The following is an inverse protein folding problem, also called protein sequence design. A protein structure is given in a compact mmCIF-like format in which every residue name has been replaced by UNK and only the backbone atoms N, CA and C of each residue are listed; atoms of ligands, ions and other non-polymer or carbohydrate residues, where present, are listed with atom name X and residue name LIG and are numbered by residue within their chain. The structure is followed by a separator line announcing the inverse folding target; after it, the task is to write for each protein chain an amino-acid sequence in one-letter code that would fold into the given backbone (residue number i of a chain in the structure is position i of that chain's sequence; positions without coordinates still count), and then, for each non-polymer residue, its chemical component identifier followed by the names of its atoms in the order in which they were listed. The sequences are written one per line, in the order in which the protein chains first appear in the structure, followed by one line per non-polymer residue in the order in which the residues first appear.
data_IF_419935134821
#
_entry.id   IF_419935134821
#
_cell.length_a   1.000
_cell.length_b   1.000
_cell.length_c   1.000
_cell.angle_alpha   90.00
_cell.angle_beta   90.00
_cell.angle_gamma   90.00
#
_symmetry.space_group_name_H-M   'P 1'
#
loop_
_entity.id
_entity.type
_entity.pdbx_description
1 polymer ?
#
# COMPACT_ATOMS: atom_id res chain seq x y z
N UNK A 1 2.59 -16.68 11.54
CA UNK A 1 1.58 -15.93 10.65
C UNK A 1 0.05 -16.27 11.17
N UNK A 2 -1.03 -15.93 10.94
CA UNK A 2 -2.40 -16.35 12.00
C UNK A 2 -2.83 -17.25 10.37
N UNK A 3 -3.78 -17.86 10.67
CA UNK A 3 -4.57 -18.84 9.31
C UNK A 3 -5.31 -17.87 8.55
N UNK A 4 -6.03 -18.30 7.14
CA UNK A 4 -6.61 -17.71 6.36
C UNK A 4 -8.05 -16.78 7.60
N UNK A 5 -8.56 -18.15 8.00
CA UNK A 5 -9.67 -17.65 8.96
C UNK A 5 -9.63 -16.76 9.47
N UNK A 6 -8.50 -16.76 10.57
CA UNK A 6 -8.33 -15.71 11.85
C UNK A 6 -7.82 -14.70 10.67
N UNK A 7 -7.06 -14.28 9.80
CA UNK A 7 -6.70 -13.12 9.06
C UNK A 7 -8.11 -12.54 8.79
N UNK A 8 -8.87 -13.20 8.13
CA UNK A 8 -11.05 -13.33 7.59
C UNK A 8 -11.26 -12.60 8.66
N UNK A 9 -11.16 -13.11 10.11
CA UNK A 9 -12.39 -12.15 11.35
C UNK A 9 -10.83 -10.97 11.56
N UNK A 10 -9.60 -11.08 11.34
CA UNK A 10 -9.83 -9.59 11.63
C UNK A 10 -9.95 -8.75 10.70
N UNK A 11 -10.15 -8.92 9.18
CA UNK A 11 -10.39 -7.93 8.34
C UNK A 11 -11.92 -7.72 8.59
N UNK A 12 -12.94 -8.81 9.01
CA UNK A 12 -14.11 -8.35 9.40
C UNK A 12 -14.53 -7.81 10.60
N UNK A 13 -13.48 -8.25 11.36
CA UNK A 13 -13.87 -6.69 12.22
C UNK A 13 -13.00 -5.76 12.15
N UNK A 14 -12.44 -5.23 11.16
CA UNK A 14 -11.79 -3.88 11.01
C UNK A 14 -10.36 -4.00 11.52
N UNK A 15 -10.47 -4.99 12.23
CA UNK A 15 -8.68 -5.66 13.28
C UNK A 15 -7.61 -5.48 12.42
N UNK A 16 -7.37 -4.60 11.53
CA UNK A 16 -6.06 -4.81 10.51
C UNK A 16 -4.78 -5.16 11.23
N UNK A 17 -4.42 -5.86 11.74
CA UNK A 17 -3.06 -6.07 12.17
C UNK A 17 -2.15 -6.21 11.11
N UNK A 18 -1.20 -5.15 11.33
CA UNK A 18 -0.01 -5.30 10.54
C UNK A 18 1.06 -6.62 10.97
N UNK A 19 1.63 -7.15 9.16
CA UNK A 19 2.29 -8.06 9.19
C UNK A 19 1.62 -9.36 9.45
N UNK A 20 0.33 -9.61 9.84
CA UNK A 20 -0.50 -10.26 10.12
C UNK A 20 -1.71 -10.49 8.78
N UNK A 21 -2.16 -9.66 8.36
CA UNK A 21 -2.57 -9.82 6.98
C UNK A 21 -2.62 -9.94 5.92
N UNK A 22 -2.93 -10.96 4.60
CA UNK A 22 -2.62 -11.06 3.52
C UNK A 22 -3.83 -9.87 2.56
N UNK A 23 -2.99 -10.00 1.07
CA UNK A 23 -3.82 -9.58 0.36
C UNK A 23 -4.83 -10.24 -0.22
N UNK A 24 -4.82 -12.19 0.21
CA UNK A 24 -6.13 -12.62 -0.28
C UNK A 24 -7.35 -12.76 1.10
N UNK A 25 -6.85 -12.18 2.57
CA UNK A 25 -7.96 -12.05 3.06
C UNK A 25 -8.44 -11.53 3.34
N UNK A 26 -8.36 -9.95 2.71
CA UNK A 26 -9.15 -8.51 2.39
C UNK A 26 -10.03 -8.81 1.49
N UNK A 27 -8.97 -9.76 0.31
CA UNK A 27 -9.86 -9.42 -0.98
C UNK A 27 -11.30 -10.67 -0.73
N UNK A 28 -10.93 -11.65 -0.16
CA UNK A 28 -12.10 -12.49 0.80
C UNK A 28 -12.90 -12.47 1.65
N UNK A 29 -12.69 -11.71 2.08
CA UNK A 29 -13.71 -10.46 3.18
C UNK A 29 -14.20 -8.97 2.61
N UNK A 30 -13.44 -8.34 1.70
CA UNK A 30 -14.23 -7.41 1.42
C UNK A 30 -14.47 -7.25 -0.11
N UNK A 31 -14.22 -8.17 -0.18
CA UNK A 31 -13.82 -8.11 -2.07
C UNK A 31 -12.94 -7.33 -2.77
N UNK A 32 -12.68 -7.77 -4.18
CA UNK A 32 -11.73 -6.84 -4.89
C UNK A 32 -11.88 -5.35 -4.64
N UNK A 33 -10.47 -4.58 -4.49
CA UNK A 33 -10.66 -3.18 -4.04
C UNK A 33 -11.00 -2.70 -5.23
N UNK A 34 -11.62 -1.17 -4.95
CA UNK A 34 -12.40 -0.58 -6.16
C UNK A 34 -10.99 -0.06 -6.82
N UNK A 35 -10.07 0.49 -6.20
CA UNK A 35 -8.91 1.00 -6.83
C UNK A 35 -7.73 0.53 -5.87
N UNK A 36 -7.15 -0.45 -7.22
CA UNK A 36 -5.75 -0.83 -7.09
C UNK A 36 -4.94 -0.29 -7.64
N UNK A 37 -3.61 -0.25 -7.11
CA UNK A 37 -2.15 -0.45 -8.04
C UNK A 37 -1.22 -1.13 -7.20
N UNK A 38 0.32 -0.88 -7.68
CA UNK A 38 1.26 -1.82 -8.24
C UNK A 38 2.11 -1.89 -8.51
N UNK A 39 3.33 -1.00 -7.60
CA UNK A 39 4.78 -0.35 -7.99
C UNK A 39 5.86 -0.94 -7.37
N UNK A 40 6.95 -1.21 -8.26
CA UNK A 40 8.13 -1.53 -7.48
C UNK A 40 8.35 -0.11 -6.24
N UNK A 41 8.48 -0.27 -5.26
CA UNK A 41 9.09 1.16 -4.19
C UNK A 41 9.53 1.13 -3.29
N UNK A 42 9.97 2.02 -2.43
CA UNK A 42 10.67 2.26 -1.31
C UNK A 42 9.77 2.36 0.22
N UNK A 43 10.44 1.31 0.95
CA UNK A 43 9.85 1.52 2.13
C UNK A 43 10.70 1.40 3.21
N UNK A 44 10.34 2.75 3.96
CA UNK A 44 11.19 3.55 5.26
C UNK A 44 10.40 2.39 6.26
N UNK A 45 11.26 1.64 7.28
CA UNK A 45 10.92 0.86 8.13
C UNK A 45 11.74 2.00 9.20
N UNK A 46 10.69 2.12 10.04
CA UNK A 46 11.14 3.15 11.40
C UNK A 46 11.71 2.18 12.59
N UNK A 47 11.67 2.81 13.45
CA UNK A 47 12.19 2.43 14.67
C UNK A 47 11.28 1.57 15.53
N UNK A 48 10.14 1.29 15.47
CA UNK A 48 8.85 0.94 16.04
C UNK A 48 8.63 -0.60 15.14
N UNK A 49 9.11 -0.75 14.26
CA UNK A 49 9.00 -1.51 13.13
C UNK A 49 8.20 -0.95 11.94
N UNK A 50 7.14 -0.01 12.05
CA UNK A 50 6.40 0.28 11.44
C UNK A 50 7.05 0.49 9.68
N UNK A 51 6.25 0.49 8.61
CA UNK A 51 6.47 0.75 7.25
C UNK A 51 6.00 2.25 7.00
N UNK A 52 6.93 2.89 6.01
CA UNK A 52 6.02 3.88 5.63
C UNK A 52 6.59 3.79 4.25
N UNK A 53 5.63 3.80 3.16
CA UNK A 53 5.74 3.53 1.87
C UNK A 53 6.24 5.00 1.29
N UNK A 54 7.37 5.20 0.03
CA UNK A 54 7.93 6.63 -0.36
C UNK A 54 6.49 7.39 -0.93
N UNK A 55 6.11 6.82 -1.15
CA UNK A 55 4.66 7.55 -1.43
C UNK A 55 3.88 8.36 -0.96
N UNK A 56 4.38 7.93 0.61
CA UNK A 56 3.81 9.09 1.60
C UNK A 56 4.61 9.78 2.60
N UNK A 57 6.12 9.88 1.91
CA UNK A 57 6.96 10.90 2.41
C UNK A 57 6.86 11.82 1.78
N UNK A 58 7.33 13.32 2.52
CA UNK A 58 7.61 14.42 1.77
C UNK A 58 8.53 14.58 0.78
N UNK A 59 8.45 15.07 -0.17
CA UNK A 59 9.54 14.85 -1.29
C UNK A 59 10.96 15.22 -0.60
N UNK A 60 11.95 14.65 -0.73
CA UNK A 60 13.10 14.43 -0.86
C UNK A 60 13.96 14.41 0.88
N UNK A 61 12.85 14.14 1.81
CA UNK A 61 12.72 13.76 3.14
C UNK A 61 13.16 13.01 3.46
N UNK A 62 13.39 12.00 4.39
CA UNK A 62 13.59 10.86 4.79
C UNK A 62 12.67 10.93 6.09
N UNK A 63 11.80 10.00 6.93
CA UNK A 63 10.75 10.21 7.78
C UNK A 63 11.49 10.26 9.05
N UNK A 64 11.00 11.15 10.21
CA UNK A 64 11.69 12.00 10.81
C UNK A 64 11.50 10.89 11.79
N UNK A 65 12.63 10.67 12.40
CA UNK A 65 12.97 9.46 13.10
C UNK A 65 13.82 8.14 13.04
N UNK A 66 13.80 7.95 11.23
CA UNK A 66 14.16 6.87 10.79
C UNK A 66 15.44 6.57 10.67
N UNK A 67 16.23 5.56 10.91
CA UNK A 67 17.25 5.33 11.59
C UNK A 67 18.39 4.62 10.65
N UNK A 68 17.46 4.06 9.22
CA UNK A 68 18.20 3.50 8.37
C UNK A 68 17.81 1.74 7.75
N UNK A 69 16.42 1.98 7.80
CA UNK A 69 16.40 0.08 7.16
C UNK A 69 15.50 0.75 6.15
N UNK A 70 15.72 0.34 4.48
CA UNK A 70 15.09 0.48 3.68
C UNK A 70 14.54 -1.05 2.96
N UNK A 71 13.52 -1.42 3.06
CA UNK A 71 13.10 -2.08 2.29
C UNK A 71 12.52 -2.17 0.60
N UNK A 72 13.17 -2.36 -0.15
CA UNK A 72 12.94 -2.13 -2.16
C UNK A 72 12.13 -3.92 -2.15
N UNK A 73 10.95 -3.31 -2.42
CA UNK A 73 10.28 -4.32 -3.34
C UNK A 73 8.83 -4.32 -4.04
N UNK A 74 8.10 -5.02 -4.15
CA UNK A 74 7.17 -4.98 -5.31
C UNK A 74 5.80 -4.61 -3.69
N UNK A 75 5.32 -3.27 -4.06
CA UNK A 75 4.29 -2.67 -3.00
C UNK A 75 2.79 -3.15 -3.84
N UNK A 76 2.41 -3.36 -2.85
CA UNK A 76 0.22 -3.76 -3.28
C UNK A 76 -0.60 -3.21 -2.85
N UNK A 77 -1.43 -1.63 -3.44
CA UNK A 77 -2.57 -0.86 -2.77
C UNK A 77 -3.43 -0.96 -2.91
N UNK A 78 -4.03 -1.70 -2.00
CA UNK A 78 -5.29 -1.59 -2.00
C UNK A 78 -6.07 -0.27 -0.98
N UNK A 79 -7.01 0.25 -2.36
CA UNK A 79 -8.06 1.45 -1.55
C UNK A 79 -9.40 1.12 -1.92
N UNK A 80 -9.88 1.19 -0.53
CA UNK A 80 -11.59 1.29 0.02
C UNK A 80 -12.44 2.13 0.46
N UNK A 81 -12.71 3.34 -0.68
CA UNK A 81 -13.07 4.55 -0.33
C UNK A 81 -14.37 4.29 0.13
N UNK A 82 -15.36 3.45 0.45
CA UNK A 82 -16.50 3.17 0.87
C UNK A 82 -16.24 3.12 2.39
N UNK A 83 -15.38 2.40 2.93
CA UNK A 83 -14.59 1.79 4.21
C UNK A 83 -13.32 3.18 4.80
N UNK A 84 -13.41 3.69 4.12
CA UNK A 84 -11.77 5.16 4.20
C UNK A 84 -10.91 4.46 4.61
N UNK A 85 -10.22 3.15 4.01
CA UNK A 85 -8.94 2.44 4.14
C UNK A 85 -8.05 2.73 2.96
N UNK A 86 -6.79 3.04 3.27
CA UNK A 86 -5.60 2.78 2.24
C UNK A 86 -4.96 1.43 3.04
N UNK A 87 -4.70 0.61 2.60
CA UNK A 87 -3.70 -0.95 2.66
C UNK A 87 -2.37 -0.83 1.64
N UNK A 88 -1.62 -1.29 1.87
CA UNK A 88 -0.39 -1.00 1.54
C UNK A 88 0.17 -2.93 1.71
N UNK A 89 0.61 -3.71 0.93
CA UNK A 89 1.28 -4.93 1.19
C UNK A 89 3.08 -4.71 0.33
N UNK A 90 3.38 -5.61 1.44
CA UNK A 90 4.85 -6.04 0.60
C UNK A 90 4.52 -7.32 0.78
N UNK A 91 5.76 -8.13 -0.16
CA UNK A 91 5.55 -9.55 0.35
C UNK A 91 4.01 -10.05 0.93
N UNK A 92 3.21 -10.00 0.46
CA UNK A 92 2.06 -10.53 0.05
C UNK A 92 1.61 -10.02 1.85
N UNK A 93 2.09 -9.20 2.46
CA UNK A 93 1.60 -9.15 4.03
C UNK A 93 1.27 -7.49 4.16
N UNK A 94 0.32 -6.75 5.19
CA UNK A 94 0.40 -5.70 5.26
C UNK A 94 1.13 -5.25 6.25
N UNK A 95 1.70 -4.03 5.62
CA UNK A 95 3.54 -3.37 6.55
C UNK A 95 2.56 -1.91 6.51
N UNK A 96 1.32 -1.15 6.04
CA UNK A 96 0.70 -0.11 5.88
C UNK A 96 -0.85 0.11 5.38
N UNK A 97 -1.33 0.78 6.60
CA UNK A 97 -2.57 0.93 6.96
C UNK A 97 -2.53 2.49 7.40
N UNK A 98 -3.61 3.33 6.68
CA UNK A 98 -4.49 4.71 7.00
C UNK A 98 -5.75 4.91 6.62
N UNK A 99 -6.57 5.28 7.73
CA UNK A 99 -8.05 5.99 7.41
C UNK A 99 -7.72 7.06 6.57
N UNK A 100 -8.34 7.75 5.23
CA UNK A 100 -8.70 8.66 4.47
C UNK A 100 -9.87 8.86 4.23
N UNK A 101 -10.25 9.94 3.91
CA UNK A 101 -11.60 10.69 3.15
C UNK A 101 -11.42 9.67 2.10
N UNK A 102 -13.17 8.96 1.13
CA UNK A 102 -12.77 8.89 -0.13
C UNK A 102 -12.19 9.70 -0.93
N UNK A 103 -12.64 11.01 -0.45
CA UNK A 103 -12.18 12.22 -1.73
C UNK A 103 -10.54 11.94 -2.31
N UNK A 104 -10.19 11.88 -0.40
CA UNK A 104 -8.35 11.34 -0.62
C UNK A 104 -8.07 9.83 -1.37
N UNK A 105 -8.79 9.19 -1.26
CA UNK A 105 -8.32 7.62 -1.85
C UNK A 105 -8.39 8.11 -2.97
N UNK A 106 -9.92 8.73 -3.81
CA UNK A 106 -9.91 8.82 -5.06
C UNK A 106 -8.81 9.76 -5.60
N UNK A 107 -8.21 10.63 -5.28
CA UNK A 107 -6.93 11.75 -5.31
C UNK A 107 -5.79 11.04 -5.93
N UNK A 108 -5.54 10.10 -4.80
CA UNK A 108 -4.73 8.75 -4.73
C UNK A 108 -4.72 7.77 -6.09
N UNK A 109 -5.52 7.86 -6.39
CA UNK A 109 -5.76 6.89 -7.33
C UNK A 109 -5.65 7.34 -8.83
N UNK A 110 -6.02 8.63 -8.87
CA UNK A 110 -5.90 9.67 -9.92
C UNK A 110 -4.32 9.65 -10.49
N UNK A 111 -3.56 9.80 -8.99
CA UNK A 111 -2.03 10.27 -9.27
C UNK A 111 -1.34 8.79 -9.72
N UNK A 112 -1.91 7.49 -9.01
CA UNK A 112 -1.73 6.20 -9.57
C UNK A 112 -1.56 6.03 -10.90
N UNK A 113 -2.86 6.33 -11.37
CA UNK A 113 -3.26 5.90 -12.86
C UNK A 113 -2.29 7.56 -14.03
N UNK A 114 -1.79 8.44 -13.12
CA UNK A 114 -0.69 9.62 -14.09
C UNK A 114 0.23 8.84 -13.59
N UNK A 115 0.97 8.40 -12.84
CA UNK A 115 2.57 7.77 -12.90
C UNK A 115 2.52 7.10 -13.82
N UNK A 116 1.33 5.61 -14.16
CA UNK A 116 1.62 4.64 -14.65
C UNK A 116 1.32 5.17 -16.64
N UNK A 117 0.74 6.30 -17.02
CA UNK A 117 0.81 7.09 -17.82
C UNK A 117 2.56 7.34 -18.56
N UNK A 118 2.77 7.84 -17.34
CA UNK A 118 4.18 8.78 -17.73
C UNK A 118 5.32 7.92 -17.80
N UNK A 119 5.34 6.56 -17.08
CA UNK A 119 6.06 5.93 -17.23
C UNK A 119 6.00 4.75 -19.17
N UNK A 120 4.83 4.78 -19.32
CA UNK A 120 4.56 3.94 -20.45
C UNK A 120 5.24 5.26 -21.32
N UNK A 121 4.97 6.61 -21.39
CA UNK A 121 5.41 7.45 -22.40
C UNK A 121 6.88 7.52 -22.35
N UNK A 122 8.05 7.37 -21.48
CA UNK A 122 8.80 7.54 -21.40
C UNK A 122 9.53 6.01 -22.08
N UNK A 123 9.38 4.66 -22.20
CA UNK A 123 9.46 3.76 -22.56
C UNK A 123 9.23 3.54 -24.13
N UNK A 124 8.38 4.32 -24.58
CA UNK A 124 7.80 4.52 -25.93
C UNK A 124 8.77 5.43 -26.20
N UNK A 125 10.26 6.08 -25.93
CA UNK A 125 11.14 7.41 -26.67
C UNK A 125 11.92 6.28 -26.42
N UNK A 126 12.63 4.95 -26.01
CA UNK A 126 13.62 4.41 -25.66
C UNK A 126 13.63 3.29 -26.38
N UNK A 127 13.28 3.09 -28.11
CA UNK A 127 13.10 2.01 -29.01
C UNK A 127 14.72 2.87 -29.74
N UNK A 128 15.88 1.97 -29.96
CA UNK A 128 17.30 2.91 -30.87
C UNK A 128 16.76 1.84 -32.14
#
# INVERSE_FOLDING_TARGET
MPTLEEQQRFVQAENLVLDQITTEAVVSTWGTPPLYHNEFSYFFVMPDFSVIPQSRVAHGEAPKGWKAGVHAGEGVYFAYPDRGWLLVFLDERLVYKEKLKPEELHALAKAWSYEDRFKTRLDETFKP
#
